data_IF_122273295639
#
_entry.id   IF_122273295639
#
_cell.length_a   1.000
_cell.length_b   1.000
_cell.length_c   1.000
_cell.angle_alpha   90.00
_cell.angle_beta   90.00
_cell.angle_gamma   90.00
#
_symmetry.space_group_name_H-M   'P 1'
#
loop_
_entity.id
_entity.type
_entity.pdbx_description
1 polymer ?
#
# COMPACT_ATOMS: atom_id res chain seq x y z
N UNK A 1 17.66 9.45 4.76
CA UNK A 1 17.15 9.65 3.34
C UNK A 1 16.23 8.76 3.42
N UNK A 2 15.04 8.13 4.35
CA UNK A 2 14.08 7.20 4.07
C UNK A 2 12.94 8.00 4.44
N UNK A 3 13.10 9.19 5.00
CA UNK A 3 12.00 9.96 5.49
C UNK A 3 11.33 10.74 4.03
N UNK A 4 11.97 10.95 3.24
CA UNK A 4 11.70 11.67 2.20
C UNK A 4 10.94 10.51 0.87
N UNK A 5 11.35 8.86 0.73
CA UNK A 5 10.44 8.28 0.30
C UNK A 5 9.01 7.89 0.72
N UNK A 6 8.81 8.21 1.86
CA UNK A 6 7.71 7.89 2.43
C UNK A 6 6.63 9.12 2.50
N UNK A 7 7.35 10.59 2.58
CA UNK A 7 6.67 11.49 2.31
C UNK A 7 6.00 12.12 0.69
N UNK A 8 6.78 11.28 0.14
CA UNK A 8 6.48 11.43 -1.12
C UNK A 8 5.73 10.61 -2.11
N UNK A 9 5.29 8.80 -1.07
CA UNK A 9 4.48 8.34 -1.53
C UNK A 9 3.22 8.86 -0.43
N UNK A 10 3.24 9.49 0.67
CA UNK A 10 1.93 10.40 1.39
C UNK A 10 1.55 10.92 0.36
N UNK A 11 2.60 12.13 -0.18
CA UNK A 11 1.69 13.07 -0.91
C UNK A 11 1.24 12.54 -2.33
N UNK A 12 1.34 10.91 -3.13
CA UNK A 12 1.21 10.70 -4.04
C UNK A 12 -0.58 9.71 -3.63
N UNK A 13 -0.68 9.16 -2.83
CA UNK A 13 -1.58 8.23 -1.97
C UNK A 13 -2.72 9.16 -2.55
N UNK A 14 -3.22 10.17 -1.47
CA UNK A 14 -4.63 10.72 -1.60
C UNK A 14 -5.42 10.47 -3.47
N UNK A 15 -4.50 10.15 -4.22
CA UNK A 15 -4.69 10.68 -5.55
C UNK A 15 -4.66 9.39 -6.66
N UNK A 16 -4.26 8.18 -5.92
CA UNK A 16 -3.65 7.54 -6.48
C UNK A 16 -5.41 6.24 -6.78
N UNK A 17 -5.35 6.00 -8.19
CA UNK A 17 -6.46 5.30 -8.71
C UNK A 17 -6.66 3.79 -7.41
N UNK A 18 -7.53 2.79 -7.58
CA UNK A 18 -7.38 1.97 -6.97
C UNK A 18 -6.50 0.70 -7.51
N UNK A 19 -6.38 0.46 -8.49
CA UNK A 19 -5.33 -0.10 -9.78
C UNK A 19 -4.21 0.80 -9.15
N UNK A 20 -3.74 1.58 -8.88
CA UNK A 20 -2.45 2.25 -8.62
C UNK A 20 -1.74 1.98 -7.41
N UNK A 21 -2.99 2.20 -6.41
CA UNK A 21 -2.64 1.26 -5.07
C UNK A 21 -2.28 -0.16 -4.86
N UNK A 22 -2.55 -0.81 -5.75
CA UNK A 22 -2.72 -2.45 -5.90
C UNK A 22 -1.31 -2.32 -6.64
N UNK A 23 -0.95 -2.13 -7.28
CA UNK A 23 0.04 -2.11 -8.05
C UNK A 23 1.22 -1.70 -7.09
N UNK A 24 1.12 -0.38 -6.34
CA UNK A 24 2.12 -0.36 -5.44
C UNK A 24 2.06 -1.24 -4.03
N UNK A 25 1.23 -1.89 -3.96
CA UNK A 25 1.24 -3.39 -2.93
C UNK A 25 2.37 -4.04 -3.43
N UNK A 26 1.82 -5.00 -4.71
CA UNK A 26 2.76 -5.35 -5.17
C UNK A 26 4.20 -4.76 -5.20
N UNK A 27 4.60 -3.85 -5.59
CA UNK A 27 6.17 -3.58 -5.50
C UNK A 27 6.43 -3.39 -3.79
N UNK A 28 5.79 -3.27 -2.79
CA UNK A 28 6.21 -3.48 -1.72
C UNK A 28 6.25 -4.46 -1.48
N UNK A 29 5.66 -5.53 -1.73
CA UNK A 29 5.68 -6.95 -1.58
C UNK A 29 7.14 -7.41 -1.94
N UNK A 30 6.83 -7.07 -3.25
CA UNK A 30 8.43 -7.53 -4.07
C UNK A 30 9.64 -7.01 -3.39
N UNK A 31 9.69 -5.25 -2.74
CA UNK A 31 10.66 -5.07 -2.08
C UNK A 31 11.15 -5.78 -0.64
N UNK A 32 9.90 -6.25 0.03
CA UNK A 32 9.75 -7.07 1.12
C UNK A 32 10.68 -8.26 0.76
N UNK A 33 10.60 -8.82 -0.05
CA UNK A 33 10.95 -10.21 -0.32
C UNK A 33 12.42 -9.82 -0.56
N UNK A 34 12.92 -8.85 -1.55
CA UNK A 34 14.02 -8.34 -1.77
C UNK A 34 15.24 -8.27 -0.88
N UNK A 35 14.12 -7.82 0.55
CA UNK A 35 14.48 -7.36 1.29
C UNK A 35 14.61 -8.23 2.37
N UNK A 36 14.63 -9.52 2.29
CA UNK A 36 14.62 -10.78 3.24
C UNK A 36 15.44 -11.62 2.66
N UNK A 37 15.34 -11.66 1.37
CA UNK A 37 16.66 -12.51 0.54
C UNK A 37 17.86 -11.77 0.61
N UNK A 38 17.96 -10.11 0.93
CA UNK A 38 19.58 -10.13 0.91
C UNK A 38 19.79 -9.97 2.51
N UNK A 39 19.05 -10.07 3.93
CA UNK A 39 19.48 -10.20 4.85
C UNK A 39 18.96 -8.39 5.52
N UNK A 40 18.23 -7.82 4.83
CA UNK A 40 18.41 -6.50 5.24
C UNK A 40 17.73 -5.94 6.86
N UNK A 41 18.32 -4.83 7.24
CA UNK A 41 18.14 -4.89 8.70
C UNK A 41 16.83 -4.60 9.04
N UNK A 42 16.54 -5.30 10.13
CA UNK A 42 14.84 -4.78 10.81
C UNK A 42 14.16 -3.97 10.56
N UNK A 43 15.05 -2.58 10.69
CA UNK A 43 14.69 -1.09 10.78
C UNK A 43 14.29 -0.63 9.06
N UNK A 44 14.59 -1.46 8.39
CA UNK A 44 14.41 -2.09 6.70
C UNK A 44 13.02 -2.20 6.69
N UNK A 45 12.92 -3.17 7.01
CA UNK A 45 11.19 -4.32 6.75
C UNK A 45 10.69 -3.82 7.68
N UNK A 46 10.97 -3.59 9.30
CA UNK A 46 10.40 -2.47 9.61
C UNK A 46 9.17 -1.13 8.53
N UNK A 47 10.06 -0.40 8.22
CA UNK A 47 9.40 0.52 7.46
C UNK A 47 8.99 -0.11 6.22
N UNK A 48 9.24 -0.89 5.62
CA UNK A 48 8.48 -1.41 4.54
C UNK A 48 6.76 -2.10 4.73
N UNK A 49 7.14 -2.80 5.27
CA UNK A 49 6.10 -3.28 6.77
C UNK A 49 4.83 -1.99 7.05
N UNK A 50 5.44 -1.32 7.47
CA UNK A 50 4.35 0.03 8.34
C UNK A 50 4.46 0.68 6.47
N UNK A 51 4.63 0.86 5.22
CA UNK A 51 4.45 1.46 4.58
C UNK A 51 2.99 0.58 3.71
N UNK A 52 3.22 -0.81 3.79
CA UNK A 52 2.34 -1.37 3.43
C UNK A 52 0.86 -1.29 3.90
N UNK A 53 0.81 -1.53 5.06
CA UNK A 53 -0.26 -1.04 6.39
C UNK A 53 -0.86 0.57 5.73
N UNK A 54 0.27 1.68 5.72
CA UNK A 54 -0.29 2.84 5.37
C UNK A 54 -1.12 2.94 4.00
N UNK A 55 -0.82 2.25 2.92
CA UNK A 55 -1.34 1.87 1.69
C UNK A 55 -2.58 1.22 1.68
N UNK A 56 -2.85 -0.17 2.23
CA UNK A 56 -4.15 -1.11 2.77
C UNK A 56 -5.11 0.65 3.78
N UNK A 57 -4.63 0.80 4.70
CA UNK A 57 -5.56 1.78 5.14
C UNK A 57 -6.40 2.95 4.52
N UNK A 58 -5.37 3.81 3.91
CA UNK A 58 -6.41 4.17 2.37
C UNK A 58 -6.62 3.85 1.73
N UNK A 59 -6.99 2.76 1.30
CA UNK A 59 -8.07 2.09 -0.03
C UNK A 59 -9.49 2.52 0.77
N UNK A 60 -10.00 2.96 0.01
CA UNK A 60 -11.85 2.52 0.54
C UNK A 60 -11.73 1.13 0.65
N UNK A 61 -13.09 0.84 2.00
CA UNK A 61 -13.34 -0.86 2.03
C UNK A 61 -13.93 -0.66 0.69
N UNK A 62 -14.16 -2.09 0.08
CA UNK A 62 -14.81 -2.56 -1.29
C UNK A 62 -15.90 -1.73 -0.51
N UNK A 63 -16.82 -1.49 -1.78
CA UNK A 63 -17.92 -0.56 -1.04
C UNK A 63 -19.01 -1.67 -0.80
N UNK A 64 -19.72 -2.10 0.60
CA UNK A 64 -20.60 -2.80 0.54
C UNK A 64 -21.96 -2.10 0.41
N UNK A 65 -21.61 -1.68 -0.67
CA UNK A 65 -22.82 -1.36 -2.22
C UNK A 65 -23.67 -2.89 -2.66
N UNK A 66 -23.94 -3.76 -1.14
CA UNK A 66 -25.27 -3.82 -1.71
C UNK A 66 -26.31 -3.00 -2.54
N UNK A 67 -26.28 -3.18 -3.58
CA UNK A 67 -27.19 -2.69 -4.45
C UNK A 67 -27.85 -3.93 -5.10
N UNK A 68 -28.80 -4.29 -3.48
CA UNK A 68 -29.66 -5.20 -4.05
C UNK A 68 -30.77 -4.22 -5.23
N UNK A 69 -30.80 -5.37 -6.57
CA UNK A 69 -31.87 -5.39 -7.48
C UNK A 69 -32.92 -5.23 -6.83
N UNK A 70 -33.57 -4.20 -6.75
CA UNK A 70 -34.90 -3.78 -6.67
C UNK A 70 -35.12 -3.79 -8.06
N UNK A 71 -36.03 -4.84 -8.45
CA UNK A 71 -36.95 -5.12 -9.51
C UNK A 71 -37.90 -4.09 -9.51
N UNK A 72 -38.15 -3.11 -10.27
CA UNK A 72 -39.46 -2.65 -11.39
C UNK A 72 -39.95 -3.24 -12.62
#
# INVERSE_FOLDING_TARGET
MMRKLVALVQERLPNATPRGRLALLEELHALERNALEHRADPGTLRSIRATQVFVRRRDPPPDASGHRSDRV
#
